data_IF_205679899039
#
_entry.id   IF_205679899039
#
_cell.length_a   1.000
_cell.length_b   1.000
_cell.length_c   1.000
_cell.angle_alpha   90.00
_cell.angle_beta   90.00
_cell.angle_gamma   90.00
#
_symmetry.space_group_name_H-M   'P 1'
#
loop_
_entity.id
_entity.type
_entity.pdbx_description
1 polymer ?
#
# COMPACT_ATOMS: atom_id res chain seq x y z
N UNK A 1 4.57 -12.50 24.11
CA UNK A 1 3.82 -13.46 23.59
C UNK A 1 3.79 -13.29 22.18
N UNK A 2 4.42 -14.88 21.63
CA UNK A 2 4.75 -14.54 19.93
C UNK A 2 3.17 -15.14 19.89
N UNK A 3 2.35 -14.39 19.14
CA UNK A 3 0.82 -14.69 18.57
C UNK A 3 1.31 -15.72 17.51
N UNK A 4 0.74 -16.58 17.47
CA UNK A 4 0.80 -17.34 16.12
C UNK A 4 0.44 -17.28 15.12
N UNK A 5 1.21 -17.01 13.97
CA UNK A 5 1.27 -16.21 12.30
C UNK A 5 0.10 -16.56 12.29
N UNK A 6 -0.63 -17.95 12.48
CA UNK A 6 -1.91 -18.28 11.79
C UNK A 6 -3.12 -17.61 12.31
N UNK A 7 -3.26 -16.98 13.55
CA UNK A 7 -4.25 -15.72 14.47
C UNK A 7 -3.95 -14.41 13.56
N UNK A 8 -3.13 -14.64 13.23
CA UNK A 8 -2.37 -13.11 12.52
C UNK A 8 -3.42 -12.51 11.06
N UNK A 9 -2.89 -13.71 10.22
CA UNK A 9 -3.72 -14.24 9.01
C UNK A 9 -4.88 -14.47 9.35
N UNK A 10 -5.79 -14.95 10.34
CA UNK A 10 -7.08 -14.73 10.57
C UNK A 10 -7.65 -13.27 10.73
N UNK A 11 -7.14 -12.74 11.71
CA UNK A 11 -7.41 -11.30 12.03
C UNK A 11 -7.13 -10.30 10.51
N UNK A 12 -6.18 -10.54 10.03
CA UNK A 12 -6.24 -9.80 8.79
C UNK A 12 -7.25 -10.25 7.46
N UNK A 13 -7.61 -10.98 7.50
CA UNK A 13 -9.15 -11.76 6.46
C UNK A 13 -10.25 -11.48 7.17
N UNK A 14 -10.54 -11.40 8.60
CA UNK A 14 -11.48 -11.11 9.58
C UNK A 14 -11.57 -9.51 9.20
N UNK A 15 -10.40 -8.81 9.29
CA UNK A 15 -10.49 -7.25 9.21
C UNK A 15 -10.57 -6.98 7.86
N UNK A 16 -9.83 -7.45 6.56
CA UNK A 16 -10.22 -6.88 5.00
C UNK A 16 -11.49 -7.35 4.30
N UNK A 17 -11.83 -8.37 4.91
CA UNK A 17 -13.19 -9.32 4.28
C UNK A 17 -14.17 -8.24 4.41
N UNK A 18 -14.85 -7.42 5.43
CA UNK A 18 -15.52 -6.75 5.87
C UNK A 18 -15.39 -5.51 4.89
N UNK A 19 -14.29 -5.22 5.10
CA UNK A 19 -13.60 -3.78 4.65
C UNK A 19 -14.17 -3.43 2.92
N UNK A 20 -13.55 -4.69 2.39
CA UNK A 20 -13.50 -5.44 0.99
C UNK A 20 -15.11 -4.88 0.32
N UNK A 21 -16.12 -6.04 0.77
CA UNK A 21 -17.15 -5.83 0.83
C UNK A 21 -17.85 -4.70 0.78
N UNK A 22 -17.64 -3.49 2.16
CA UNK A 22 -18.12 -2.25 2.12
C UNK A 22 -17.52 -1.43 1.17
N UNK A 23 -16.43 -1.72 0.24
CA UNK A 23 -16.01 -0.98 -0.27
C UNK A 23 -16.14 -1.01 -1.63
N UNK A 24 -16.72 -2.35 -2.16
CA UNK A 24 -17.32 -2.60 -3.25
C UNK A 24 -19.14 -2.30 -3.42
N UNK A 25 -19.37 -1.80 -2.29
CA UNK A 25 -21.30 -1.84 -2.07
C UNK A 25 -21.16 -0.02 -1.83
N UNK A 26 -19.79 0.55 -2.15
CA UNK A 26 -20.02 2.46 -2.04
C UNK A 26 -19.08 2.79 -1.47
N UNK A 27 -18.28 1.95 -0.94
CA UNK A 27 -16.94 2.76 -0.42
C UNK A 27 -15.90 3.19 -1.66
N UNK A 28 -15.88 2.41 -2.51
CA UNK A 28 -14.83 2.81 -3.85
C UNK A 28 -15.45 4.33 -4.36
N UNK A 29 -16.90 4.58 -4.82
CA UNK A 29 -17.62 5.64 -4.98
C UNK A 29 -17.51 6.70 -4.28
N UNK A 30 -17.82 6.75 -2.47
CA UNK A 30 -17.48 7.41 -1.67
C UNK A 30 -15.82 8.01 -1.81
N UNK A 31 -14.99 7.18 -2.07
CA UNK A 31 -13.69 7.44 -2.17
C UNK A 31 -13.35 8.43 -3.26
N UNK A 32 -14.19 7.83 -4.73
CA UNK A 32 -13.89 8.46 -6.15
C UNK A 32 -14.23 9.65 -5.81
N UNK A 33 -15.03 10.30 -4.88
CA UNK A 33 -16.14 11.40 -4.93
C UNK A 33 -14.68 12.45 -4.44
N UNK A 34 -14.15 11.83 -3.37
CA UNK A 34 -13.37 12.75 -2.51
C UNK A 34 -11.58 12.30 -3.63
N UNK A 35 -11.63 11.72 -4.27
CA UNK A 35 -10.09 11.89 -5.13
C UNK A 35 -10.68 12.93 -6.81
N UNK A 36 -12.18 13.19 -6.73
CA UNK A 36 -12.53 13.94 -7.93
C UNK A 36 -12.28 15.50 -6.69
N UNK A 37 -13.02 15.74 -5.54
CA UNK A 37 -12.41 17.17 -5.16
C UNK A 37 -11.18 17.62 -5.01
N UNK A 38 -10.08 16.56 -4.15
CA UNK A 38 -8.61 16.97 -4.21
C UNK A 38 -7.42 16.23 -4.88
N UNK A 39 -7.82 15.32 -6.06
CA UNK A 39 -6.65 15.22 -6.63
C UNK A 39 -6.78 15.53 -7.81
N UNK A 40 -7.97 15.80 -8.58
CA UNK A 40 -8.50 16.49 -10.37
C UNK A 40 -7.82 18.10 -10.15
N UNK A 41 -7.81 18.96 -9.15
CA UNK A 41 -7.10 19.76 -9.03
C UNK A 41 -5.62 20.16 -9.41
N UNK A 42 -5.39 19.28 -8.16
CA UNK A 42 -3.66 18.77 -8.43
C UNK A 42 -3.06 17.89 -10.10
N UNK A 43 -4.04 17.31 -10.93
CA UNK A 43 -3.64 17.00 -12.03
C UNK A 43 -4.00 17.90 -12.26
N UNK A 44 -4.83 18.91 -12.72
CA UNK A 44 -5.33 20.26 -13.45
C UNK A 44 -3.66 21.11 -13.47
N UNK A 45 -3.35 21.18 -12.05
CA UNK A 45 -2.39 22.08 -12.17
C UNK A 45 -0.95 21.39 -13.18
N UNK A 46 -0.93 19.65 -12.71
CA UNK A 46 0.26 19.35 -13.85
C UNK A 46 0.19 19.23 -14.84
N UNK A 47 -1.40 19.68 -15.41
CA UNK A 47 -0.87 20.03 -16.64
C UNK A 47 -2.28 19.19 -17.80
N UNK A 48 -2.83 18.43 -16.76
CA UNK A 48 -3.64 17.00 -17.10
C UNK A 48 -5.39 17.77 -17.12
N UNK A 49 -6.15 17.60 -18.60
CA UNK A 49 -6.73 18.75 -19.13
C UNK A 49 -8.07 17.51 -18.80
N UNK A 50 -7.85 16.30 -19.64
CA UNK A 50 -8.90 15.17 -19.34
C UNK A 50 -8.48 14.08 -19.13
N UNK A 51 -8.99 13.19 -18.49
CA UNK A 51 -8.54 11.87 -17.98
C UNK A 51 -9.61 11.08 -17.64
N UNK A 52 -9.10 9.53 -18.35
CA UNK A 52 -9.72 8.17 -17.95
C UNK A 52 -9.85 7.73 -16.68
N UNK A 53 -10.76 7.70 -15.64
CA UNK A 53 -10.70 7.20 -14.79
C UNK A 53 -10.31 5.70 -14.58
N UNK A 54 -11.08 5.16 -15.60
CA UNK A 54 -10.99 3.19 -15.68
C UNK A 54 -9.67 2.73 -14.83
N UNK A 55 -8.50 3.11 -15.43
CA UNK A 55 -7.22 2.22 -14.87
C UNK A 55 -6.81 2.50 -13.64
N UNK A 56 -7.14 3.92 -12.91
CA UNK A 56 -6.44 4.48 -11.78
C UNK A 56 -7.94 3.60 -10.85
N UNK A 57 -9.24 4.03 -11.16
CA UNK A 57 -10.07 3.14 -10.19
C UNK A 57 -10.39 2.34 -9.68
N UNK A 58 -10.09 0.96 -10.21
CA UNK A 58 -9.55 0.07 -9.83
C UNK A 58 -8.35 -0.31 -9.45
N UNK A 59 -7.57 0.55 -9.18
CA UNK A 59 -6.80 0.38 -8.13
C UNK A 59 -6.67 1.13 -6.62
N UNK A 60 -7.74 1.87 -6.56
CA UNK A 60 -7.84 2.93 -5.17
C UNK A 60 -8.41 1.81 -4.14
N UNK A 61 -8.72 0.35 -4.70
CA UNK A 61 -8.54 -0.93 -3.95
C UNK A 61 -7.71 -0.89 -2.73
N UNK A 62 -6.55 -0.23 -3.14
CA UNK A 62 -5.11 -0.30 -2.23
C UNK A 62 -4.85 0.21 -0.82
N UNK A 63 -6.24 0.74 -0.50
CA UNK A 63 -6.18 1.04 0.67
C UNK A 63 -6.47 -0.55 1.90
N UNK A 64 -7.23 -0.94 1.52
CA UNK A 64 -7.88 -2.08 2.30
C UNK A 64 -6.47 -3.04 2.95
N UNK A 65 -6.01 -3.58 2.19
CA UNK A 65 -4.52 -4.30 2.77
C UNK A 65 -3.79 -3.63 3.61
N UNK A 66 -3.61 -2.24 3.10
CA UNK A 66 -2.67 -0.92 3.86
C UNK A 66 -3.95 -0.92 5.26
N UNK A 67 -4.67 -0.46 5.43
CA UNK A 67 -5.69 -0.34 6.60
C UNK A 67 -5.45 -2.17 7.21
N UNK A 68 -6.11 -3.37 6.58
CA UNK A 68 -5.46 -4.54 7.45
C UNK A 68 -4.35 -4.87 7.85
N UNK A 69 -3.14 -4.44 7.54
CA UNK A 69 -1.75 -4.90 7.89
C UNK A 69 -1.56 -4.05 8.97
N UNK A 70 -2.04 -2.73 9.27
CA UNK A 70 -1.78 -1.62 10.01
C UNK A 70 -2.23 -1.75 11.57
N UNK A 71 -3.73 -2.38 11.14
CA UNK A 71 -4.88 -2.99 12.80
C UNK A 71 -4.04 -4.07 12.86
N UNK A 72 -3.95 -5.12 12.28
CA UNK A 72 -3.15 -6.28 12.39
C UNK A 72 -1.67 -6.59 13.00
N UNK A 73 -1.09 -6.08 12.72
CA UNK A 73 0.33 -5.52 13.09
C UNK A 73 0.36 -5.43 14.78
N UNK A 74 0.85 -6.68 15.29
CA UNK A 74 1.24 -6.80 16.51
C UNK A 74 2.05 -5.87 17.21
N UNK A 75 2.27 -4.98 18.41
CA UNK A 75 2.90 -4.44 19.01
C UNK A 75 3.49 -3.08 18.39
N UNK A 76 2.59 -2.64 17.32
CA UNK A 76 2.64 -1.25 17.04
C UNK A 76 2.20 -0.30 18.18
N UNK A 77 2.74 0.27 18.67
CA UNK A 77 2.14 1.72 19.56
C UNK A 77 1.16 2.40 19.32
N UNK A 78 0.31 3.06 19.67
CA UNK A 78 -0.90 2.94 19.69
C UNK A 78 -0.93 4.72 18.63
N UNK A 79 -0.10 5.59 19.20
CA UNK A 79 -0.04 7.07 18.05
C UNK A 79 1.05 6.53 17.16
N UNK A 80 1.98 5.40 16.84
CA UNK A 80 2.61 5.21 15.47
C UNK A 80 1.38 4.41 14.91
N UNK A 81 0.44 3.88 14.91
CA UNK A 81 -0.81 3.35 14.38
C UNK A 81 -1.27 4.37 14.06
N UNK A 82 -1.88 5.14 14.65
CA UNK A 82 -2.37 6.56 14.06
C UNK A 82 -1.99 7.46 12.92
N UNK A 83 -0.87 7.88 13.72
CA UNK A 83 0.14 8.79 12.39
C UNK A 83 0.44 7.86 11.45
N UNK A 84 0.86 6.59 11.50
CA UNK A 84 1.42 5.74 10.41
C UNK A 84 -0.19 5.51 9.30
N UNK A 85 -1.62 5.66 10.19
CA UNK A 85 -2.68 5.27 9.46
C UNK A 85 -2.75 6.57 8.63
N UNK A 86 -2.45 7.84 9.28
CA UNK A 86 -2.67 9.07 8.31
C UNK A 86 -1.74 9.24 7.50
N UNK A 87 -0.36 9.28 7.87
CA UNK A 87 0.66 9.49 6.75
C UNK A 87 0.34 8.36 5.44
N UNK A 88 0.27 7.54 5.66
CA UNK A 88 0.54 5.84 4.80
C UNK A 88 -1.19 6.27 3.94
N UNK A 89 -2.43 6.65 4.56
CA UNK A 89 -3.22 7.32 3.74
C UNK A 89 -3.25 8.04 2.59
N UNK A 90 -2.26 9.22 3.39
CA UNK A 90 -2.14 10.68 2.30
C UNK A 90 -1.01 10.12 1.34
N UNK A 91 -0.38 9.20 1.77
CA UNK A 91 0.92 8.78 0.52
C UNK A 91 -0.11 7.82 -0.49
N UNK A 92 -1.28 6.71 0.03
CA UNK A 92 -1.60 6.32 -0.84
C UNK A 92 -2.64 7.11 -1.94
N UNK A 93 -3.14 8.21 -1.37
CA UNK A 93 -3.85 9.02 -2.12
C UNK A 93 -3.05 9.50 -3.03
N UNK A 94 -1.90 10.47 -2.97
CA UNK A 94 -0.80 10.52 -3.46
C UNK A 94 -0.20 9.94 -4.67
N UNK A 95 0.08 8.70 -4.18
CA UNK A 95 0.26 7.52 -5.22
C UNK A 95 -0.69 7.18 -6.33
N UNK A 96 -2.22 7.39 -6.08
CA UNK A 96 -3.44 7.26 -6.67
C UNK A 96 -3.37 8.84 -8.16
N UNK A 97 -2.69 9.76 -7.74
CA UNK A 97 -2.83 10.98 -7.84
C UNK A 97 -1.44 10.91 -9.21
N UNK A 98 -0.57 9.92 -8.83
CA UNK A 98 0.69 10.12 -9.49
C UNK A 98 0.33 9.14 -10.38
N UNK A 99 -0.65 8.20 -10.33
CA UNK A 99 -0.75 6.88 -10.93
C UNK A 99 -1.96 7.77 -12.06
N UNK A 100 -2.74 8.52 -12.05
CA UNK A 100 -3.58 9.25 -12.57
C UNK A 100 -2.58 10.09 -13.88
N UNK A 101 -2.04 10.82 -13.38
CA UNK A 101 -0.52 11.62 -14.37
C UNK A 101 -0.16 10.66 -15.09
N UNK A 102 0.80 9.38 -14.43
CA UNK A 102 1.25 8.65 -15.48
C UNK A 102 0.66 8.07 -16.66
N UNK A 103 -1.02 7.88 -16.44
CA UNK A 103 -1.73 6.78 -17.06
C UNK A 103 -1.55 8.15 -18.28
N UNK A 104 -2.54 9.43 -17.46
CA UNK A 104 -2.47 10.55 -18.81
C UNK A 104 -1.21 10.89 -19.91
N UNK A 105 0.02 10.62 -19.15
CA UNK A 105 1.28 11.34 -19.83
C UNK A 105 1.42 9.76 -20.46
N UNK A 106 1.31 8.42 -20.41
CA UNK A 106 1.42 7.40 -21.36
C UNK A 106 -0.15 6.89 -22.55
N UNK A 107 -1.01 7.30 -22.04
CA UNK A 107 -2.29 7.42 -23.16
C UNK A 107 -2.71 8.13 -24.28
N UNK A 108 -2.72 9.39 -23.41
CA UNK A 108 -2.96 10.55 -24.12
C UNK A 108 -2.15 11.59 -24.60
N UNK A 109 -0.71 11.58 -24.10
CA UNK A 109 -0.07 12.68 -24.35
C UNK A 109 0.74 12.19 -26.18
N UNK A 110 0.92 10.64 -26.16
CA UNK A 110 1.78 9.91 -26.86
C UNK A 110 1.34 9.47 -28.07
N UNK A 111 -0.63 9.45 -28.12
CA UNK A 111 -1.51 8.96 -28.95
C UNK A 111 -0.89 7.29 -29.48
N UNK A 112 -0.27 6.73 -29.19
CA UNK A 112 0.21 5.43 -29.20
C UNK A 112 -0.33 4.48 -28.70
N UNK A 113 -1.24 3.72 -28.87
CA UNK A 113 -2.04 2.45 -27.99
C UNK A 113 -1.20 1.50 -27.38
N UNK A 114 -0.55 0.92 -27.80
CA UNK A 114 0.33 -0.52 -27.89
C UNK A 114 2.07 -0.26 -27.49
N UNK A 115 2.84 0.65 -27.44
CA UNK A 115 3.49 1.13 -26.45
C UNK A 115 3.48 1.61 -25.09
N UNK A 116 2.52 2.12 -24.93
CA UNK A 116 1.84 3.20 -23.72
C UNK A 116 1.30 2.03 -23.02
N UNK A 117 0.86 0.49 -23.04
CA UNK A 117 0.64 -0.47 -21.70
C UNK A 117 1.77 -0.69 -21.63
N UNK A 118 2.66 -1.28 -22.17
CA UNK A 118 3.97 -1.66 -21.58
C UNK A 118 5.01 -0.25 -20.88
N UNK A 119 4.73 0.99 -20.88
CA UNK A 119 5.25 2.05 -20.15
C UNK A 119 4.74 1.96 -19.19
N UNK A 120 3.26 2.05 -18.95
CA UNK A 120 2.34 1.82 -17.98
C UNK A 120 2.24 0.70 -16.77
N UNK A 121 2.79 0.07 -16.85
CA UNK A 121 2.21 -1.95 -16.38
C UNK A 121 3.29 -1.60 -15.03
N UNK A 122 4.89 -1.00 -15.44
CA UNK A 122 5.23 -0.83 -13.86
C UNK A 122 4.96 0.16 -12.79
N UNK A 123 4.13 1.21 -13.50
CA UNK A 123 3.56 2.19 -12.69
C UNK A 123 2.35 1.33 -11.70
N UNK A 124 1.68 0.13 -12.64
CA UNK A 124 0.88 -0.50 -11.94
C UNK A 124 1.28 -1.69 -11.00
N UNK A 125 1.95 -2.22 -11.14
CA UNK A 125 2.95 -2.56 -10.01
C UNK A 125 3.67 -2.37 -9.14
N UNK A 126 3.56 -0.77 -9.39
CA UNK A 126 4.47 -0.30 -8.03
C UNK A 126 2.71 0.17 -7.65
N UNK A 127 2.35 0.64 -8.04
CA UNK A 127 1.00 0.98 -7.49
C UNK A 127 0.55 -0.03 -6.44
N UNK A 128 0.51 -1.05 -6.95
CA UNK A 128 -0.05 -2.66 -6.29
C UNK A 128 0.87 -2.68 -4.76
N UNK A 129 1.83 -2.56 -5.29
CA UNK A 129 3.28 -3.31 -3.89
C UNK A 129 3.15 -1.73 -2.74
N UNK A 130 3.29 -1.00 -3.04
CA UNK A 130 2.87 0.73 -2.82
C UNK A 130 2.70 0.76 -1.15
N UNK A 131 0.94 -0.20 -0.73
CA UNK A 131 0.64 0.19 0.58
C UNK A 131 1.24 -1.15 1.59
N UNK A 132 2.11 -2.12 0.60
CA UNK A 132 3.22 -3.22 1.54
C UNK A 132 4.33 -2.17 1.53
N UNK A 133 4.50 -1.41 1.24
CA UNK A 133 5.82 -1.18 1.07
C UNK A 133 5.95 0.27 2.43
N UNK A 134 4.85 0.48 1.97
CA UNK A 134 4.57 1.98 3.13
C UNK A 134 4.50 1.27 4.66
N UNK A 135 3.29 0.35 4.45
CA UNK A 135 3.16 -0.87 6.33
C UNK A 135 4.66 -1.05 6.48
N UNK A 136 5.51 -1.73 5.68
CA UNK A 136 7.06 -2.03 6.01
C UNK A 136 7.92 -0.84 6.93
N UNK A 137 7.94 0.19 6.16
CA UNK A 137 8.34 0.99 6.47
C UNK A 137 7.84 1.66 7.87
N UNK A 138 6.79 1.68 8.40
CA UNK A 138 6.19 2.15 9.37
C UNK A 138 6.41 0.82 10.83
N UNK A 139 6.60 -0.42 10.13
CA UNK A 139 6.46 -1.83 10.47
C UNK A 139 7.47 -1.78 11.07
N UNK A 140 8.49 -1.24 10.70
CA UNK A 140 10.05 -1.66 10.27
C UNK A 140 10.69 -2.57 11.53
N UNK A 141 10.91 -2.02 12.58
CA UNK A 141 11.05 -2.15 14.19
C UNK A 141 10.67 -3.92 14.56
N UNK A 142 9.50 -3.63 14.18
CA UNK A 142 8.47 -4.92 15.08
C UNK A 142 8.40 -6.46 13.81
N UNK A 143 9.07 -5.81 12.35
CA UNK A 143 9.41 -6.49 11.47
C UNK A 143 10.73 -7.08 11.74
N UNK A 144 11.32 -6.40 12.37
CA UNK A 144 13.06 -6.48 12.64
C UNK A 144 13.02 -7.71 13.70
N UNK A 145 12.23 -7.32 14.77
CA UNK A 145 11.51 -8.12 15.70
C UNK A 145 11.42 -9.65 15.44
N UNK A 146 10.47 -9.17 14.82
CA UNK A 146 9.95 -10.78 14.39
C UNK A 146 11.10 -11.68 13.60
N UNK A 147 12.02 -11.27 12.49
CA UNK A 147 12.59 -11.91 11.91
C UNK A 147 13.79 -12.59 12.36
N UNK A 148 14.09 -11.51 13.87
CA UNK A 148 14.89 -12.26 14.96
C UNK A 148 15.03 -12.87 15.22
N UNK A 149 13.53 -13.68 16.08
CA UNK A 149 12.99 -14.77 17.07
C UNK A 149 12.03 -15.28 15.89
N UNK A 150 12.40 -15.67 14.78
CA UNK A 150 12.20 -16.53 13.82
C UNK A 150 13.85 -17.31 13.72
N UNK A 151 14.75 -16.47 13.20
CA UNK A 151 16.21 -17.05 12.77
C UNK A 151 16.71 -17.29 14.12
N UNK A 152 16.99 -18.40 14.63
CA UNK A 152 17.67 -19.08 15.63
C UNK A 152 18.94 -18.20 15.10
N UNK A 153 20.31 -17.68 16.05
CA UNK A 153 21.17 -17.31 15.89
C UNK A 153 21.60 -18.71 15.98
N UNK A 154 22.68 -18.53 14.83
CA UNK A 154 23.94 -19.79 14.72
C UNK A 154 24.69 -19.55 15.57
N UNK A 155 24.89 -20.31 16.53
CA UNK A 155 25.71 -20.14 18.12
C UNK A 155 27.08 -20.18 16.98
N UNK A 156 27.98 -19.54 17.46
CA UNK A 156 29.10 -19.28 17.22
C UNK A 156 29.34 -20.26 18.07
N UNK A 157 30.17 -21.44 17.27
CA UNK A 157 31.24 -22.21 18.24
C UNK A 157 32.60 -21.62 17.85
N UNK A 158 32.54 -21.03 19.38
CA UNK A 158 34.11 -20.96 19.34
C UNK A 158 34.74 -21.75 19.95
N UNK A 159 35.13 -22.78 19.05
CA UNK A 159 36.20 -23.88 19.83
C UNK A 159 36.83 -23.22 20.43
N UNK A 160 37.39 -22.81 21.73
CA UNK A 160 38.52 -22.57 22.15
C UNK A 160 39.19 -23.64 22.77
N UNK A 161 39.97 -24.07 21.62
CA UNK A 161 40.92 -25.51 22.02
C UNK A 161 41.87 -24.49 22.68
N UNK A 162 42.60 -24.69 24.02
CA UNK A 162 43.42 -24.34 24.38
C UNK A 162 44.15 -25.64 24.10
N UNK A 163 45.22 -25.73 24.11
CA UNK A 163 46.12 -26.42 24.27
C UNK A 163 46.82 -26.05 25.68
#
# INVERSE_FOLDING_TARGET
MTRRPLLILLEFVLITGPLTWWWLHGGLESYYEIFQRLGFPLLAEMGVNTFNPGLVKDRMINFIPFLGLMLVTPGLGFVRRFVGLAVGMLLIFLSHVLLAYWAWASFERDGQAADSMAQFFPGLLLADAFPFIIWAVIANRVLAEMISNIMPRSASSTNSQSD
#
